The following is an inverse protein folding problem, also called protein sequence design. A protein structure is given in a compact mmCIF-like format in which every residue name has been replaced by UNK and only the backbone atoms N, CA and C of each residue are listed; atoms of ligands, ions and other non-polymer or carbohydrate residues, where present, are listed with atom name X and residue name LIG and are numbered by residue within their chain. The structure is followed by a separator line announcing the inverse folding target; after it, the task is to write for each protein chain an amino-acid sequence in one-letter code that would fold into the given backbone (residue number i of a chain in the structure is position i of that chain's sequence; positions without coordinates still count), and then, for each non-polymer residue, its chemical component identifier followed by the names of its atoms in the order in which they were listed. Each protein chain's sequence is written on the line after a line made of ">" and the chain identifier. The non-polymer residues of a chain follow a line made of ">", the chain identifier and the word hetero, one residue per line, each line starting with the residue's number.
data_IF_623357131005
#
_entry.id   IF_623357131005
#
_cell.length_a   1.000
_cell.length_b   1.000
_cell.length_c   1.000
_cell.angle_alpha   90.00
_cell.angle_beta   90.00
_cell.angle_gamma   90.00
#
_symmetry.space_group_name_H-M   'P 1'
#
loop_
_entity.id
_entity.type
_entity.pdbx_description
1 polymer ?
#
# COMPACT_ATOMS: atom_id res chain seq x y z
N UNK A 1 19.53 6.82 6.83
CA UNK A 1 17.81 6.35 5.60
C UNK A 1 16.85 6.80 6.87
N UNK A 2 16.20 7.46 6.07
CA UNK A 2 14.79 8.06 6.65
C UNK A 2 13.58 7.35 5.93
N UNK A 3 12.27 7.71 6.44
CA UNK A 3 11.16 8.23 5.93
C UNK A 3 10.31 9.29 6.22
N UNK A 4 9.64 9.77 5.37
CA UNK A 4 9.37 11.28 5.33
C UNK A 4 7.46 11.41 4.82
N UNK A 5 7.00 11.51 5.02
CA UNK A 5 5.75 11.35 4.92
C UNK A 5 5.30 13.16 4.48
N UNK A 6 4.90 13.22 3.31
CA UNK A 6 4.45 15.02 3.04
C UNK A 6 2.84 14.26 1.99
N UNK A 7 2.34 15.73 2.24
CA UNK A 7 0.84 16.02 1.64
C UNK A 7 1.29 16.78 0.39
N UNK A 8 0.72 16.91 -0.41
CA UNK A 8 0.81 17.34 -1.68
C UNK A 8 -0.33 17.92 -1.88
N UNK A 9 -0.97 19.04 -2.30
CA UNK A 9 -1.69 19.39 -2.95
C UNK A 9 -2.13 19.88 -4.06
N UNK A 10 -2.70 19.14 -4.90
CA UNK A 10 -3.22 18.39 -6.71
C UNK A 10 -3.31 19.53 -7.62
N UNK A 11 -3.47 20.84 -6.91
CA UNK A 11 -3.92 21.74 -7.70
C UNK A 11 -3.15 22.75 -7.94
N UNK A 12 -1.89 23.18 -7.04
CA UNK A 12 -0.81 24.15 -6.97
C UNK A 12 0.76 23.31 -6.65
N UNK A 13 0.54 22.07 -6.58
CA UNK A 13 2.03 21.39 -6.36
C UNK A 13 3.01 21.30 -5.28
N UNK A 14 1.94 22.43 -4.37
CA UNK A 14 2.75 22.76 -3.20
C UNK A 14 3.16 21.45 -2.36
N UNK A 15 3.83 21.17 -1.23
CA UNK A 15 4.09 20.21 -0.74
C UNK A 15 4.61 20.56 0.33
N UNK A 16 3.97 19.80 1.72
CA UNK A 16 4.78 20.08 3.39
C UNK A 16 5.13 18.46 3.71
N UNK A 17 6.13 18.75 4.72
CA UNK A 17 6.17 18.07 5.16
C UNK A 17 5.58 17.44 6.66
N UNK A 18 4.86 16.17 7.05
CA UNK A 18 4.00 15.57 7.84
C UNK A 18 4.65 15.12 9.20
N UNK A 19 5.53 14.29 8.48
CA UNK A 19 6.43 13.39 9.65
C UNK A 19 7.93 13.22 8.21
N UNK A 20 8.59 13.31 9.89
CA UNK A 20 9.82 12.59 9.57
C UNK A 20 10.53 11.46 10.48
N UNK A 21 10.77 10.58 10.21
CA UNK A 21 10.98 9.18 10.70
C UNK A 21 12.46 8.79 10.81
N UNK A 22 13.54 9.08 11.45
CA UNK A 22 15.03 8.92 10.92
C UNK A 22 15.55 8.02 11.30
N UNK A 23 15.04 6.76 10.88
CA UNK A 23 15.08 5.45 10.95
C UNK A 23 14.42 4.16 9.67
N UNK A 24 15.15 2.82 9.55
CA UNK A 24 14.65 2.09 8.83
C UNK A 24 13.66 1.58 9.09
N UNK A 25 12.10 1.37 8.33
CA UNK A 25 10.94 1.15 8.75
C UNK A 25 10.54 0.07 8.03
N UNK A 26 9.71 -0.51 8.99
CA UNK A 26 8.63 -1.38 8.08
C UNK A 26 8.37 -1.24 6.56
N UNK A 27 7.99 0.05 6.34
CA UNK A 27 8.15 0.87 4.68
C UNK A 27 9.08 0.62 4.16
N UNK A 28 10.24 0.95 4.61
CA UNK A 28 11.94 0.89 4.00
C UNK A 28 11.85 -0.39 3.81
N UNK A 29 11.56 -1.57 4.40
CA UNK A 29 11.47 -2.87 3.74
C UNK A 29 10.90 -3.35 2.70
N UNK A 30 9.17 -2.45 2.49
CA UNK A 30 8.65 -2.61 1.52
C UNK A 30 9.00 -2.14 0.25
N UNK A 31 10.12 -0.79 0.48
CA UNK A 31 10.50 -0.06 -0.37
C UNK A 31 11.65 -0.80 -1.33
N UNK A 32 12.26 -1.70 -0.23
CA UNK A 32 13.40 -2.16 -1.35
C UNK A 32 12.71 -3.33 -1.78
N UNK A 33 11.74 -3.96 -1.31
CA UNK A 33 11.34 -5.42 -1.96
C UNK A 33 10.84 -4.86 -3.53
N UNK A 34 10.10 -3.70 -3.37
CA UNK A 34 9.14 -3.13 -4.13
C UNK A 34 10.21 -2.43 -5.58
N UNK A 35 11.70 -2.00 -4.90
CA UNK A 35 12.14 -1.35 -5.87
C UNK A 35 13.59 -2.56 -6.64
N UNK A 36 13.80 -3.43 -5.46
CA UNK A 36 15.02 -4.12 -5.44
C UNK A 36 15.93 -3.35 -5.54
N UNK A 37 16.06 -2.03 -4.81
CA UNK A 37 16.71 -1.46 -3.54
C UNK A 37 17.24 -1.69 -2.27
N UNK A 38 18.17 -1.92 -2.46
CA UNK A 38 18.31 -2.59 -0.50
C UNK A 38 18.78 -1.37 0.33
N UNK A 39 17.74 -0.69 0.88
CA UNK A 39 18.31 0.12 1.75
C UNK A 39 18.82 0.14 3.23
N UNK A 40 18.58 -1.11 3.78
CA UNK A 40 18.97 -1.64 4.64
C UNK A 40 20.62 -1.77 5.05
N UNK A 41 20.91 -2.40 3.52
CA UNK A 41 22.34 -2.69 3.47
C UNK A 41 23.36 -0.99 3.25
N UNK A 42 22.65 -0.04 2.17
CA UNK A 42 23.57 0.67 1.62
C UNK A 42 23.23 1.72 3.18
N UNK A 43 22.05 1.94 3.69
CA UNK A 43 22.03 2.89 5.18
C UNK A 43 23.41 2.29 5.95
N UNK A 44 23.43 1.10 6.29
CA UNK A 44 24.54 0.41 6.65
C UNK A 44 25.56 0.50 6.78
N UNK A 45 26.24 0.53 5.22
CA UNK A 45 27.83 1.20 4.27
C UNK A 45 27.32 2.74 5.08
N UNK A 46 26.36 3.45 4.44
CA UNK A 46 26.81 5.22 5.02
C UNK A 46 27.11 5.17 6.22
N UNK A 47 26.15 4.36 7.27
CA UNK A 47 26.26 4.51 8.52
C UNK A 47 28.15 4.37 9.03
N UNK A 48 28.88 3.46 8.09
CA UNK A 48 30.51 3.19 8.25
C UNK A 48 30.94 4.24 7.83
N UNK A 49 30.35 5.52 7.38
CA UNK A 49 30.94 6.47 6.76
C UNK A 49 31.67 6.38 5.33
N UNK A 50 30.79 5.40 3.81
CA UNK A 50 31.14 5.18 2.60
C UNK A 50 29.71 6.44 2.02
N UNK A 51 30.26 6.65 1.04
CA UNK A 51 29.33 7.59 0.33
C UNK A 51 28.26 6.94 -0.82
N UNK A 52 27.20 7.61 -1.00
CA UNK A 52 26.76 6.62 -2.01
C UNK A 52 27.36 5.95 -3.66
N UNK A 53 28.53 6.88 -3.67
CA UNK A 53 29.14 7.09 -4.82
C UNK A 53 30.25 6.10 -5.02
N UNK A 54 30.69 5.68 -3.92
CA UNK A 54 31.84 4.53 -3.40
C UNK A 54 30.90 3.08 -3.53
N UNK A 55 29.98 3.20 -2.79
CA UNK A 55 28.89 2.02 -2.80
C UNK A 55 28.47 1.59 -4.33
N UNK A 56 28.96 0.35 -4.76
CA UNK A 56 27.74 -0.13 -6.12
C UNK A 56 26.89 0.01 -5.51
N UNK A 57 25.73 -0.12 -6.64
CA UNK A 57 24.69 -0.41 -6.80
C UNK A 57 24.31 -2.09 -7.29
N UNK A 58 23.80 -2.64 -6.02
CA UNK A 58 23.19 -3.87 -5.82
C UNK A 58 22.43 -4.73 -7.24
N UNK A 59 21.72 -3.66 -7.68
CA UNK A 59 20.80 -4.25 -9.18
C UNK A 59 21.69 -4.34 -10.02
N UNK A 60 22.22 -3.14 -10.74
CA UNK A 60 22.71 -2.90 -12.05
C UNK A 60 24.73 -3.71 -11.71
N UNK A 61 25.07 -3.61 -10.37
CA UNK A 61 26.47 -4.05 -10.60
C UNK A 61 27.49 -3.02 -10.82
N UNK A 62 26.88 -2.34 -11.86
CA UNK A 62 27.91 -1.24 -12.34
C UNK A 62 27.93 0.24 -11.84
N UNK A 63 26.42 0.60 -11.78
CA UNK A 63 26.13 1.97 -11.36
C UNK A 63 26.45 2.15 -9.82
N UNK A 64 26.45 3.32 -9.54
CA UNK A 64 26.86 3.81 -7.53
C UNK A 64 25.17 3.79 -7.21
N UNK A 65 25.55 3.36 -6.00
CA UNK A 65 24.42 3.54 -5.38
C UNK A 65 23.57 4.97 -5.19
N UNK A 66 24.01 5.84 -5.61
CA UNK A 66 23.24 7.30 -5.93
C UNK A 66 22.52 6.79 -6.96
N UNK A 67 22.64 6.32 -8.09
CA UNK A 67 21.39 5.85 -9.00
C UNK A 67 19.79 5.63 -8.16
N UNK A 68 19.03 6.24 -8.80
CA UNK A 68 17.51 5.79 -8.23
C UNK A 68 17.43 4.79 -9.23
N UNK A 69 16.48 3.56 -8.70
CA UNK A 69 15.56 2.85 -8.83
C UNK A 69 14.49 2.85 -10.22
N UNK A 70 14.55 2.52 -11.23
CA UNK A 70 13.57 2.45 -12.27
C UNK A 70 13.03 0.83 -12.51
N UNK A 71 11.33 1.17 -11.92
CA UNK A 71 10.45 0.26 -12.51
C UNK A 71 9.90 0.23 -13.58
N UNK A 72 9.30 -0.68 -14.08
CA UNK A 72 8.33 -0.94 -15.45
C UNK A 72 7.33 -1.96 -14.98
N UNK A 73 6.83 -2.26 -13.67
CA UNK A 73 6.07 -3.01 -13.12
C UNK A 73 5.12 -2.22 -11.83
N UNK A 74 3.88 -2.77 -11.65
CA UNK A 74 3.06 -1.83 -10.73
C UNK A 74 2.88 -2.94 -10.09
N UNK A 75 3.41 -1.79 -8.28
CA UNK A 75 3.66 -2.70 -6.78
C UNK A 75 2.07 -2.02 -6.05
N UNK A 76 1.54 -2.83 -5.67
CA UNK A 76 0.05 -2.27 -4.81
C UNK A 76 0.51 -2.57 -3.66
N UNK A 77 -0.13 -2.22 -2.57
CA UNK A 77 -0.02 -2.31 -1.10
C UNK A 77 -1.26 -2.49 -0.72
N UNK A 78 -1.58 -3.33 -0.04
CA UNK A 78 -3.27 -3.24 0.75
C UNK A 78 -2.75 -3.19 2.38
N UNK A 79 -3.70 -2.81 2.77
CA UNK A 79 -3.74 -2.44 4.41
C UNK A 79 -4.67 -3.23 4.82
N UNK A 80 -4.37 -4.18 5.81
CA UNK A 80 -5.44 -5.35 6.67
C UNK A 80 -5.79 -4.64 7.95
N UNK A 81 -6.55 -4.89 8.38
CA UNK A 81 -6.93 -4.23 9.93
C UNK A 81 -7.35 -5.49 10.39
N UNK A 82 -6.42 -6.10 10.93
CA UNK A 82 -7.08 -7.29 12.23
C UNK A 82 -8.23 -7.18 13.44
N UNK A 83 -9.11 -6.44 12.93
CA UNK A 83 -10.11 -6.16 14.38
C UNK A 83 -11.12 -7.57 14.20
N UNK A 84 -10.61 -8.48 13.71
CA UNK A 84 -11.21 -10.13 14.04
C UNK A 84 -10.15 -10.57 15.35
N UNK A 85 -8.97 -10.36 15.34
CA UNK A 85 -8.29 -10.90 16.46
C UNK A 85 -8.53 -10.34 17.64
N UNK A 86 -9.17 -9.33 17.87
CA UNK A 86 -9.14 -8.50 19.30
C UNK A 86 -10.51 -8.43 19.51
N UNK A 87 -11.17 -9.12 20.33
CA UNK A 87 -12.44 -9.08 21.05
C UNK A 87 -12.94 -7.51 21.74
N UNK A 88 -13.45 -6.83 21.27
CA UNK A 88 -14.53 -5.44 22.07
C UNK A 88 -13.83 -4.63 22.14
N UNK A 89 -12.94 -4.74 20.96
CA UNK A 89 -11.93 -3.18 20.34
C UNK A 89 -13.05 -2.61 19.20
N UNK A 90 -13.68 -1.48 19.47
CA UNK A 90 -13.91 -0.39 18.11
C UNK A 90 -13.18 -1.03 17.06
N UNK A 91 -14.23 -1.52 15.63
CA UNK A 91 -13.65 -1.45 14.41
C UNK A 91 -14.08 -0.08 13.26
N UNK A 92 -14.30 1.01 14.38
CA UNK A 92 -13.92 2.57 13.20
C UNK A 92 -12.81 2.55 13.09
N UNK A 93 -11.99 3.13 11.80
CA UNK A 93 -11.03 3.70 11.76
C UNK A 93 -11.18 4.87 12.25
N UNK A 94 -10.49 5.60 12.87
CA UNK A 94 -10.61 6.91 13.62
C UNK A 94 -9.15 7.43 13.43
N UNK A 95 -9.21 8.52 14.60
CA UNK A 95 -7.61 9.57 14.99
C UNK A 95 -6.51 8.70 15.80
N UNK A 96 -7.37 7.87 16.62
CA UNK A 96 -6.21 6.87 17.35
C UNK A 96 -5.94 5.62 16.76
N UNK A 97 -4.77 5.68 16.67
CA UNK A 97 -3.93 4.30 15.91
C UNK A 97 -4.38 3.24 16.75
N UNK A 98 -4.34 2.24 15.89
CA UNK A 98 -4.61 0.99 15.69
C UNK A 98 -3.48 0.06 14.92
N UNK A 99 -3.43 -1.17 15.48
CA UNK A 99 -2.91 -2.10 14.62
C UNK A 99 -2.84 -2.58 13.59
N UNK A 100 -1.84 -2.29 12.43
CA UNK A 100 -2.74 -3.24 11.22
C UNK A 100 -1.83 -3.76 10.75
N UNK A 101 -1.95 -4.63 9.23
CA UNK A 101 -1.19 -5.50 8.79
C UNK A 101 -1.02 -4.84 7.18
N UNK A 102 -0.45 -5.26 6.88
CA UNK A 102 -0.50 -5.15 4.85
C UNK A 102 0.35 -6.06 4.26
N UNK A 103 -0.08 -6.18 2.85
CA UNK A 103 0.34 -7.09 2.11
C UNK A 103 0.84 -6.51 0.62
N UNK A 104 1.65 -6.49 -0.08
CA UNK A 104 1.92 -5.94 -1.08
C UNK A 104 1.73 -6.81 -2.00
N UNK A 105 1.94 -6.69 -3.49
CA UNK A 105 2.02 -7.84 -5.05
C UNK A 105 2.38 -7.11 -5.91
N UNK A 106 3.15 -7.56 -6.46
CA UNK A 106 3.63 -6.90 -8.14
C UNK A 106 2.94 -7.54 -9.15
N UNK A 107 2.63 -6.81 -10.31
CA UNK A 107 2.15 -7.47 -11.58
C UNK A 107 2.61 -6.54 -12.72
N UNK A 108 2.71 -6.81 -13.74
CA UNK A 108 2.80 -5.75 -15.07
C UNK A 108 1.73 -5.10 -15.15
N UNK A 109 0.59 -5.32 -15.04
CA UNK A 109 -0.84 -4.49 -15.12
C UNK A 109 -0.81 -4.17 -13.67
N UNK A 110 -1.63 -2.82 -13.55
CA UNK A 110 -2.69 -2.39 -12.19
C UNK A 110 -3.52 -4.13 -12.10
N UNK A 111 -4.65 -4.40 -12.76
CA UNK A 111 -5.05 -5.47 -12.53
C UNK A 111 -4.81 -6.61 -12.14
N UNK A 112 -3.86 -7.33 -12.28
CA UNK A 112 -2.80 -8.01 -12.20
C UNK A 112 -2.49 -8.13 -10.76
N UNK A 113 -1.71 -6.69 -10.55
CA UNK A 113 -1.48 -6.70 -9.40
C UNK A 113 -2.23 -6.39 -8.12
N UNK A 114 -3.16 -5.88 -8.13
CA UNK A 114 -4.72 -5.64 -7.45
C UNK A 114 -4.92 -6.76 -7.53
N UNK A 115 -5.34 -7.89 -7.77
CA UNK A 115 -5.89 -9.36 -8.10
C UNK A 115 -5.01 -10.35 -7.18
N UNK A 116 -3.53 -10.04 -7.12
CA UNK A 116 -2.91 -10.60 -6.53
C UNK A 116 -2.24 -10.38 -4.85
N UNK A 117 -2.77 -8.39 -4.77
CA UNK A 117 -2.76 -7.99 -3.46
C UNK A 117 -4.14 -8.49 -2.67
N UNK A 118 -5.36 -8.87 -3.12
CA UNK A 118 -6.45 -9.13 -2.87
C UNK A 118 -6.66 -10.61 -1.96
N UNK A 119 -5.88 -11.30 -2.62
CA UNK A 119 -5.79 -12.83 -2.81
C UNK A 119 -4.52 -12.83 -1.42
N UNK A 120 -3.78 -12.04 -1.96
CA UNK A 120 -2.23 -12.06 -0.63
C UNK A 120 -3.20 -11.90 0.99
N UNK A 121 -4.02 -11.34 1.03
CA UNK A 121 -4.89 -10.67 2.45
C UNK A 121 -5.20 -11.69 3.22
N UNK A 122 -4.99 -13.02 2.40
CA UNK A 122 -5.86 -14.54 2.99
C UNK A 122 -7.22 -13.96 3.76
N UNK A 123 -7.93 -13.53 2.98
CA UNK A 123 -9.63 -13.15 3.83
C UNK A 123 -10.51 -14.02 3.20
N UNK A 124 -10.63 -15.69 2.52
CA UNK A 124 -10.86 -15.91 1.55
C UNK A 124 -11.89 -16.10 0.64
N UNK A 125 -10.79 -14.81 -0.41
CA UNK A 125 -10.86 -13.91 -1.63
C UNK A 125 -10.06 -14.54 -2.23
N UNK A 126 -10.35 -15.04 -3.68
CA UNK A 126 -9.53 -15.59 -4.72
C UNK A 126 -9.40 -14.29 -5.57
N UNK A 127 -10.10 -13.34 -5.52
CA UNK A 127 -9.83 -11.92 -6.26
C UNK A 127 -11.15 -10.89 -5.73
N UNK A 128 -11.49 -10.41 -7.03
CA UNK A 128 -12.25 -9.68 -7.47
C UNK A 128 -13.70 -10.28 -7.77
N UNK A 129 -14.49 -11.33 -6.77
CA UNK A 129 -15.01 -12.38 -7.31
C UNK A 129 -16.83 -11.53 -7.31
N UNK A 130 -17.65 -11.51 -8.14
CA UNK A 130 -18.75 -10.98 -7.97
C UNK A 130 -19.33 -12.49 -6.87
N UNK A 131 -19.66 -11.51 -5.72
CA UNK A 131 -20.59 -12.22 -4.81
C UNK A 131 -21.52 -11.75 -4.40
N UNK A 132 -22.52 -12.69 -4.13
CA UNK A 132 -24.03 -12.38 -3.86
C UNK A 132 -23.73 -12.71 -2.75
N UNK A 133 -23.64 -11.51 -1.94
CA UNK A 133 -23.68 -11.16 -0.02
C UNK A 133 -24.97 -11.09 -0.19
N UNK A 134 -25.48 -12.00 0.50
CA UNK A 134 -26.26 -11.99 1.59
C UNK A 134 -26.29 -11.74 2.86
N UNK A 135 -24.50 -11.55 2.95
CA UNK A 135 -24.38 -11.12 4.78
C UNK A 135 -23.97 -10.03 4.99
N UNK A 136 -24.78 -8.94 6.00
CA UNK A 136 -24.59 -7.56 6.36
C UNK A 136 -23.23 -7.04 6.55
N UNK A 137 -22.37 -8.35 7.07
CA UNK A 137 -21.22 -8.26 8.10
C UNK A 137 -20.30 -7.04 7.49
N UNK A 138 -19.90 -7.27 6.55
CA UNK A 138 -18.76 -6.90 5.63
C UNK A 138 -19.26 -5.44 4.78
N UNK A 139 -19.90 -5.08 4.60
CA UNK A 139 -20.28 -3.39 4.16
C UNK A 139 -21.07 -2.29 5.32
N UNK A 140 -20.65 -1.42 4.61
CA UNK A 140 -21.95 -0.48 5.79
C UNK A 140 -23.23 -0.89 4.75
N UNK A 141 -24.17 -0.78 5.77
CA UNK A 141 -25.37 -2.18 5.18
C UNK A 141 -26.09 -0.71 4.29
N UNK A 142 -26.36 -1.61 2.96
CA UNK A 142 -26.69 -0.92 1.71
C UNK A 142 -26.12 -0.74 0.30
N UNK A 143 -25.23 -1.02 0.23
CA UNK A 143 -23.83 -1.13 -0.64
C UNK A 143 -23.55 -2.32 -1.13
N UNK A 144 -24.16 -2.37 -2.37
CA UNK A 144 -22.75 -3.50 -2.87
C UNK A 144 -22.59 -3.04 -4.69
N UNK A 145 -21.48 -3.89 -5.11
CA UNK A 145 -20.96 -4.11 -6.37
C UNK A 145 -21.93 -4.10 -7.51
N UNK A 146 -21.90 -3.10 -8.52
CA UNK A 146 -22.45 -3.52 -9.67
C UNK A 146 -21.51 -4.71 -10.38
N UNK A 147 -21.96 -5.21 -11.35
CA UNK A 147 -21.79 -6.66 -12.23
C UNK A 147 -20.31 -6.28 -12.67
N UNK A 148 -20.34 -4.96 -13.04
CA UNK A 148 -18.83 -4.66 -13.98
C UNK A 148 -17.82 -4.18 -13.13
N UNK A 149 -18.33 -4.27 -11.85
CA UNK A 149 -16.89 -3.66 -10.64
C UNK A 149 -16.57 -2.57 -10.43
N UNK A 150 -17.43 -1.49 -11.60
CA UNK A 150 -17.03 0.17 -11.33
C UNK A 150 -17.81 0.78 -10.22
N UNK A 151 -19.04 0.42 -9.91
CA UNK A 151 -19.57 1.11 -9.11
C UNK A 151 -20.30 0.52 -7.85
N UNK A 152 -20.26 0.97 -6.97
CA UNK A 152 -20.93 0.44 -6.00
C UNK A 152 -22.46 0.97 -5.82
N UNK A 153 -23.63 0.30 -5.85
CA UNK A 153 -24.92 0.47 -5.96
C UNK A 153 -25.34 0.73 -4.52
N UNK A 154 -26.03 1.42 -4.10
CA UNK A 154 -27.11 1.80 -2.67
C UNK A 154 -28.27 0.89 -2.55
N UNK A 155 -28.51 0.43 -1.43
CA UNK A 155 -29.82 -0.23 -1.55
C UNK A 155 -31.68 0.66 -1.93
N UNK A 156 -31.28 1.53 -2.55
CA UNK A 156 -32.21 2.26 -2.95
C UNK A 156 -31.78 2.15 -4.62
N UNK A 157 -30.72 1.23 -5.30
CA UNK A 157 -30.19 1.48 -6.61
C UNK A 157 -29.77 2.35 -7.56
N UNK A 158 -29.30 3.48 -6.53
CA UNK A 158 -28.48 4.66 -7.42
C UNK A 158 -26.99 4.31 -7.26
N UNK A 159 -26.01 4.49 -8.28
CA UNK A 159 -24.76 4.57 -7.80
C UNK A 159 -24.37 5.37 -7.59
N UNK A 160 -23.06 4.81 -6.69
CA UNK A 160 -22.38 5.57 -6.44
C UNK A 160 -20.92 5.40 -7.06
N UNK A 161 -20.07 6.82 -7.16
CA UNK A 161 -18.81 6.77 -7.91
C UNK A 161 -17.75 5.78 -6.87
N UNK A 162 -16.93 5.00 -7.26
CA UNK A 162 -15.86 4.31 -6.21
C UNK A 162 -14.91 5.39 -6.25
N UNK A 163 -14.93 6.91 -6.40
CA UNK A 163 -13.82 7.68 -6.20
C UNK A 163 -14.17 8.56 -4.41
N UNK A 164 -15.28 8.04 -4.36
CA UNK A 164 -15.35 8.36 -2.52
C UNK A 164 -15.31 7.43 -1.74
N UNK A 165 -15.37 6.14 -2.26
CA UNK A 165 -14.63 4.89 -1.52
C UNK A 165 -13.10 5.10 -0.68
N UNK A 166 -12.95 5.65 0.24
CA UNK A 166 -11.17 5.45 0.78
C UNK A 166 -11.08 4.45 1.29
N UNK A 167 -10.10 3.81 0.74
CA UNK A 167 -9.91 2.06 1.50
C UNK A 167 -9.02 2.54 2.63
#
# INVERSE_FOLDING_TARGET
>A
GCNIQFALNPETDEYKVIEVNPRVSRSSALASKATGYPIAKISSKVALGLTLDEIKNDITKETPASFEPAIDYVVIKIPRWPFDKFKGISREVGVQMKATGEVMAIGRTFEEAFQKALRSLDMGFDGFEYVEYTDSNYWPSGYRLNKSMTMCIDNKGNSVATDNLIF
#
